data_IF_863809928974
#
_entry.id   IF_863809928974
#
_cell.length_a   1.000
_cell.length_b   1.000
_cell.length_c   1.000
_cell.angle_alpha   90.00
_cell.angle_beta   90.00
_cell.angle_gamma   90.00
#
_symmetry.space_group_name_H-M   'P 1'
#
loop_
_entity.id
_entity.type
_entity.pdbx_description
1 polymer ?
#
# COMPACT_ATOMS: atom_id res chain seq x y z
N UNK A 1 -4.03 -8.79 -10.46
CA UNK A 1 -4.68 -9.74 -9.54
C UNK A 1 -4.62 -10.90 -8.86
N UNK A 2 -3.37 -11.62 -9.58
CA UNK A 2 -2.59 -12.19 -8.30
C UNK A 2 -1.91 -12.09 -7.12
N UNK A 3 -1.25 -10.76 -7.14
CA UNK A 3 -0.66 -10.56 -5.95
C UNK A 3 -1.73 -10.09 -4.91
N UNK A 4 -3.35 -9.60 -5.11
CA UNK A 4 -4.35 -9.61 -4.03
C UNK A 4 -4.85 -11.12 -3.93
N UNK A 5 -4.81 -11.79 -4.59
CA UNK A 5 -5.38 -13.43 -4.51
C UNK A 5 -4.10 -13.87 -3.44
N UNK A 6 -3.19 -13.39 -3.60
CA UNK A 6 -1.69 -14.26 -2.17
C UNK A 6 -2.07 -13.43 -1.00
N UNK A 7 -1.85 -11.87 -1.24
CA UNK A 7 -2.26 -11.09 0.01
C UNK A 7 -4.04 -11.57 0.77
N UNK A 8 -4.79 -11.94 -0.32
CA UNK A 8 -6.18 -12.34 0.40
C UNK A 8 -5.76 -13.51 1.52
N UNK A 9 -5.24 -14.28 0.68
CA UNK A 9 -4.69 -15.96 1.66
C UNK A 9 -3.78 -15.71 2.82
N UNK A 10 -3.15 -15.14 2.45
CA UNK A 10 -1.90 -14.75 3.71
C UNK A 10 -2.41 -14.30 4.96
N UNK A 11 -3.52 -12.90 4.45
CA UNK A 11 -4.12 -12.03 4.88
C UNK A 11 -5.35 -12.94 6.06
N UNK A 12 -5.92 -13.71 5.54
CA UNK A 12 -6.66 -15.04 6.20
C UNK A 12 -6.01 -15.90 7.03
N UNK A 13 -4.54 -16.13 6.88
CA UNK A 13 -3.85 -16.97 7.80
C UNK A 13 -3.11 -16.14 8.73
N UNK A 14 -2.96 -14.76 8.32
CA UNK A 14 -2.22 -14.13 9.77
C UNK A 14 -3.29 -13.84 10.34
N UNK A 15 -4.43 -13.24 10.29
CA UNK A 15 -5.86 -12.97 11.12
C UNK A 15 -6.59 -14.13 11.77
N UNK A 16 -6.05 -15.50 11.23
CA UNK A 16 -6.61 -16.32 12.18
C UNK A 16 -6.01 -16.97 13.39
N UNK A 17 -4.46 -16.94 13.17
CA UNK A 17 -3.23 -16.75 13.90
C UNK A 17 -3.35 -16.35 15.11
N UNK A 18 -3.92 -14.90 14.84
CA UNK A 18 -3.79 -13.71 16.68
C UNK A 18 -4.01 -12.61 15.82
N UNK A 19 -5.43 -12.78 15.78
CA UNK A 19 -6.16 -11.20 15.21
C UNK A 19 -5.49 -10.28 16.01
N UNK A 20 -4.73 -9.43 15.74
CA UNK A 20 -4.36 -8.06 16.82
C UNK A 20 -4.83 -6.73 15.92
N UNK A 21 -5.79 -5.36 16.28
CA UNK A 21 -5.60 -4.46 15.97
C UNK A 21 -4.65 -3.72 15.88
N UNK A 22 -3.46 -4.06 16.74
CA UNK A 22 -1.95 -3.61 16.68
C UNK A 22 -1.16 -4.09 15.51
N UNK A 23 -1.33 -5.56 15.27
CA UNK A 23 -1.08 -6.28 13.86
C UNK A 23 -1.43 -5.80 12.84
N UNK A 24 -2.64 -5.53 12.65
CA UNK A 24 -3.24 -5.46 11.51
C UNK A 24 -2.81 -3.82 10.72
N UNK A 25 -2.68 -2.46 11.80
CA UNK A 25 -2.39 -1.15 11.73
C UNK A 25 -0.97 -1.43 11.48
N UNK A 26 -0.01 -1.97 12.00
CA UNK A 26 1.17 -2.32 11.71
C UNK A 26 1.73 -2.67 10.39
N UNK A 27 0.85 -3.94 9.59
CA UNK A 27 1.21 -4.67 8.60
C UNK A 27 0.96 -3.56 7.85
N UNK A 28 0.04 -2.38 7.51
CA UNK A 28 -0.78 -1.37 6.74
C UNK A 28 0.25 -0.41 6.84
N UNK A 29 0.86 -0.47 7.72
CA UNK A 29 2.02 1.00 8.06
C UNK A 29 3.26 0.92 7.17
N UNK A 30 3.19 -0.51 7.22
CA UNK A 30 4.46 -1.26 6.19
C UNK A 30 4.09 -0.53 4.76
N UNK A 31 2.69 -1.40 4.86
CA UNK A 31 2.41 -1.23 2.88
C UNK A 31 2.70 0.38 2.33
N UNK A 32 2.22 1.06 3.36
CA UNK A 32 2.16 3.12 3.65
C UNK A 32 3.67 3.29 2.88
N UNK A 33 4.91 3.09 3.43
CA UNK A 33 6.14 3.57 3.72
C UNK A 33 6.70 2.76 2.37
N UNK A 34 6.24 1.27 1.98
CA UNK A 34 6.40 0.74 0.67
C UNK A 34 5.97 2.00 -0.19
N UNK A 35 4.80 1.83 -0.31
CA UNK A 35 3.84 2.68 -1.40
C UNK A 35 4.64 4.23 -1.37
N UNK A 36 4.83 4.79 -0.19
CA UNK A 36 5.65 6.00 -0.32
C UNK A 36 7.23 6.00 -1.39
N UNK A 37 7.60 4.57 -1.45
CA UNK A 37 9.17 4.55 -1.55
C UNK A 37 8.80 4.22 -3.20
N UNK A 38 7.98 4.07 -3.71
CA UNK A 38 7.34 3.58 -5.11
C UNK A 38 8.31 4.19 -6.31
N UNK A 39 7.46 5.70 -5.79
CA UNK A 39 8.44 7.11 -6.77
C UNK A 39 9.67 6.85 -7.21
N UNK A 40 10.12 6.45 -6.55
CA UNK A 40 12.03 6.75 -6.25
C UNK A 40 12.74 5.25 -6.62
N UNK A 41 11.73 4.33 -6.30
CA UNK A 41 12.38 3.00 -6.56
C UNK A 41 12.05 3.19 -8.09
N UNK A 42 10.89 3.23 -8.89
CA UNK A 42 10.59 3.68 -10.13
C UNK A 42 11.09 4.10 -11.09
N UNK A 43 12.09 5.42 -10.96
CA UNK A 43 12.24 6.42 -11.47
C UNK A 43 13.71 6.16 -12.35
N UNK A 44 14.41 5.19 -11.38
CA UNK A 44 15.64 4.88 -12.36
C UNK A 44 15.15 3.46 -13.67
N UNK A 45 13.98 3.05 -13.30
CA UNK A 45 13.91 1.92 -13.90
C UNK A 45 13.09 2.54 -15.24
N UNK A 46 11.98 3.86 -15.33
CA UNK A 46 11.84 4.26 -16.09
C UNK A 46 12.24 4.66 -17.12
N UNK A 47 13.79 5.99 -16.35
CA UNK A 47 14.59 6.72 -17.48
C UNK A 47 15.31 5.25 -18.31
N UNK A 48 15.47 4.44 -17.70
CA UNK A 48 16.39 3.73 -18.29
C UNK A 48 15.72 2.50 -19.58
N UNK A 49 14.36 2.42 -19.17
CA UNK A 49 13.10 1.78 -20.02
C UNK A 49 12.85 2.95 -21.39
N UNK A 50 12.52 3.90 -20.85
CA UNK A 50 12.49 5.16 -22.01
C UNK A 50 13.78 5.31 -23.15
N UNK A 51 14.95 5.05 -22.70
CA UNK A 51 15.75 4.99 -23.64
C UNK A 51 15.64 3.58 -24.29
N UNK A 52 15.78 2.41 -23.89
CA UNK A 52 15.34 1.53 -24.47
C UNK A 52 14.26 1.20 -25.61
N UNK A 53 13.53 2.04 -25.41
CA UNK A 53 11.85 1.72 -26.22
C UNK A 53 12.52 2.85 -27.51
N UNK A 54 13.14 3.41 -27.04
CA UNK A 54 13.72 4.40 -28.51
C UNK A 54 15.17 3.47 -28.96
N UNK A 55 15.31 2.58 -28.57
CA UNK A 55 16.65 1.42 -29.60
C UNK A 55 15.84 0.56 -30.03
N UNK A 56 14.62 0.02 -29.47
CA UNK A 56 13.84 -0.81 -29.86
C UNK A 56 14.97 -2.14 -29.41
N UNK A 57 15.13 -2.07 -28.01
CA UNK A 57 16.01 -3.52 -27.17
C UNK A 57 15.02 -4.08 -26.27
N UNK A 58 14.55 -4.82 -26.98
CA UNK A 58 13.56 -5.98 -26.41
C UNK A 58 13.59 -6.24 -25.00
N UNK A 59 15.31 -6.92 -24.41
CA UNK A 59 15.77 -7.28 -23.04
C UNK A 59 15.02 -6.10 -21.75
N UNK A 60 15.90 -5.06 -22.01
CA UNK A 60 15.55 -4.00 -21.23
C UNK A 60 14.07 -3.33 -21.42
N UNK A 61 13.11 -3.19 -22.28
CA UNK A 61 12.03 -3.34 -21.79
C UNK A 61 11.32 -4.66 -21.27
N UNK A 62 11.48 -5.55 -21.43
CA UNK A 62 11.15 -6.75 -20.58
C UNK A 62 11.73 -6.76 -18.91
N UNK A 63 13.06 -6.29 -19.01
CA UNK A 63 13.34 -6.17 -17.42
C UNK A 63 12.63 -5.19 -17.27
N UNK A 64 12.47 -3.66 -17.25
CA UNK A 64 11.83 -2.48 -16.57
C UNK A 64 10.23 -2.76 -16.66
N UNK A 65 9.42 -4.01 -17.21
CA UNK A 65 7.83 -4.57 -16.84
C UNK A 65 8.20 -5.12 -16.01
N UNK A 66 9.61 -6.38 -15.65
CA UNK A 66 9.62 -6.88 -14.15
C UNK A 66 9.88 -6.53 -13.12
N UNK A 67 11.05 -5.55 -13.42
CA UNK A 67 11.24 -4.70 -12.23
C UNK A 67 9.61 -3.71 -11.70
N UNK A 68 9.28 -3.29 -12.44
CA UNK A 68 7.56 -2.70 -12.33
C UNK A 68 6.93 -3.68 -11.55
N UNK A 69 6.73 -4.85 -12.02
CA UNK A 69 6.10 -5.59 -11.15
C UNK A 69 6.28 -5.98 -10.06
N UNK A 70 7.25 -6.34 -9.49
CA UNK A 70 7.93 -6.62 -8.25
C UNK A 70 7.84 -5.66 -7.56
N UNK A 71 8.08 -4.00 -7.92
CA UNK A 71 7.80 -3.00 -7.04
C UNK A 71 6.88 -3.44 -6.10
N UNK A 72 5.74 -3.13 -7.56
CA UNK A 72 4.10 -3.18 -6.93
C UNK A 72 3.53 -4.73 -6.20
N UNK A 73 3.92 -5.95 -6.44
CA UNK A 73 3.85 -6.71 -6.18
C UNK A 73 3.91 -6.74 -4.54
N UNK A 74 5.21 -6.13 -3.94
CA UNK A 74 4.94 -6.62 -2.26
C UNK A 74 3.87 -5.65 -2.07
N UNK A 75 3.73 -4.07 -1.65
CA UNK A 75 3.20 -3.62 -0.82
C UNK A 75 0.94 -3.98 -1.01
N UNK A 76 1.24 -4.11 -2.46
CA UNK A 76 -0.38 -4.58 -3.13
C UNK A 76 -0.54 -5.66 -2.36
N UNK A 77 0.39 -6.95 -2.01
CA UNK A 77 -0.05 -8.08 -1.11
C UNK A 77 -0.36 -7.97 -0.01
N UNK A 78 0.44 -7.00 0.42
CA UNK A 78 0.15 -6.44 1.96
C UNK A 78 -1.14 -5.97 1.72
N UNK A 79 -1.82 -4.61 1.28
CA UNK A 79 -2.41 -4.12 1.13
C UNK A 79 -4.06 -5.40 0.86
N UNK A 80 -3.58 -6.37 -0.03
CA UNK A 80 -4.26 -7.55 -0.02
C UNK A 80 -5.16 -7.73 1.32
N UNK A 81 -3.93 -8.05 2.14
CA UNK A 81 -4.54 -8.77 3.44
C UNK A 81 -5.46 -7.76 4.28
N UNK A 82 -5.75 -6.87 3.88
CA UNK A 82 -6.89 -5.62 4.74
C UNK A 82 -7.95 -6.43 4.98
N UNK A 83 -9.15 -6.78 4.12
CA UNK A 83 -9.95 -7.02 3.98
C UNK A 83 -10.25 -8.52 4.92
N UNK A 84 -9.59 -9.67 4.22
CA UNK A 84 -9.80 -10.82 5.57
C UNK A 84 -9.21 -10.24 6.80
N UNK A 85 -8.16 -9.44 6.93
CA UNK A 85 -7.83 -9.44 8.58
C UNK A 85 -8.96 -8.80 9.21
N UNK A 86 -9.38 -7.19 8.73
CA UNK A 86 -10.82 -6.65 9.11
C UNK A 86 -11.90 -7.02 9.62
N UNK A 87 -12.21 -8.39 8.75
CA UNK A 87 -13.55 -8.64 8.98
C UNK A 87 -13.29 -9.96 9.80
N UNK A 88 -11.79 -10.17 10.33
CA UNK A 88 -11.84 -11.44 11.16
C UNK A 88 -11.25 -9.94 12.51
N UNK A 89 -11.32 -9.69 12.41
CA UNK A 89 -10.75 -8.43 13.78
C UNK A 89 -12.56 -8.09 14.17
N UNK A 90 -13.83 -7.68 13.06
CA UNK A 90 -14.92 -7.39 13.21
C UNK A 90 -16.13 -8.17 14.15
N UNK A 91 -15.54 -9.84 13.59
CA UNK A 91 -16.04 -11.02 13.73
C UNK A 91 -16.37 -11.08 15.19
N UNK A 92 -17.11 -11.18 15.78
CA UNK A 92 -17.78 -11.49 17.31
C UNK A 92 -18.40 -12.56 16.70
N UNK A 93 -19.42 -13.18 16.09
CA UNK A 93 -19.78 -14.07 15.84
C UNK A 93 -20.28 -15.10 14.83
N UNK A 94 -20.34 -15.77 14.58
CA UNK A 94 -19.88 -16.98 13.33
C UNK A 94 -21.17 -16.53 12.89
N UNK A 95 -22.39 -16.47 13.35
CA UNK A 95 -23.93 -15.73 12.90
C UNK A 95 -23.61 -14.85 11.90
N UNK A 96 -22.73 -13.61 12.48
CA UNK A 96 -22.72 -12.55 11.55
C UNK A 96 -21.34 -12.04 10.27
N UNK A 97 -20.86 -13.85 9.94
CA UNK A 97 -20.09 -13.07 9.58
C UNK A 97 -20.34 -12.37 7.90
N UNK A 98 -21.43 -13.41 7.80
CA UNK A 98 -21.91 -12.63 6.27
C UNK A 98 -22.35 -11.21 6.42
N UNK A 99 -22.59 -10.70 7.48
CA UNK A 99 -23.00 -9.30 7.46
C UNK A 99 -21.74 -8.28 7.71
N UNK A 100 -21.17 -8.90 8.22
CA UNK A 100 -19.45 -7.67 9.02
C UNK A 100 -19.08 -8.19 7.46
N UNK A 101 -18.70 -9.38 6.38
CA UNK A 101 -17.91 -9.69 5.09
C UNK A 101 -18.46 -8.22 4.22
N UNK A 102 -19.79 -8.34 4.31
CA UNK A 102 -20.65 -7.45 3.14
C UNK A 102 -20.15 -6.01 3.39
N UNK A 103 -20.13 -5.67 4.78
CA UNK A 103 -20.21 -4.20 5.23
C UNK A 103 -18.32 -3.80 4.91
N UNK A 104 -17.78 -4.89 5.06
CA UNK A 104 -15.92 -4.34 4.59
C UNK A 104 -15.79 -4.35 3.15
N UNK A 105 -16.45 -5.14 2.70
CA UNK A 105 -16.48 -5.38 0.78
C UNK A 105 -17.42 -3.99 0.27
N UNK A 106 -18.72 -3.29 0.95
CA UNK A 106 -19.27 -2.72 0.57
C UNK A 106 -18.49 -1.10 0.72
N UNK A 107 -17.66 -1.00 2.07
CA UNK A 107 -16.43 -0.03 2.16
C UNK A 107 -15.07 -0.14 1.45
N UNK A 108 -15.07 -1.12 1.03
CA UNK A 108 -13.99 -1.40 0.12
C UNK A 108 -13.94 -0.86 -1.30
N UNK A 109 -14.90 -1.26 -1.80
CA UNK A 109 -15.19 -0.97 -3.28
C UNK A 109 -15.71 0.83 -2.94
N UNK A 110 -16.88 0.87 -2.32
CA UNK A 110 -16.83 2.83 -2.11
C UNK A 110 -15.49 3.24 -1.77
N UNK A 111 -14.70 3.00 -1.37
CA UNK A 111 -12.93 3.54 -0.85
C UNK A 111 -12.40 3.30 -2.48
N UNK A 112 -12.01 2.04 -2.57
CA UNK A 112 -11.43 1.73 -4.02
C UNK A 112 -12.13 2.78 -5.24
N UNK A 113 -13.46 2.71 -5.69
CA UNK A 113 -13.43 3.97 -5.96
C UNK A 113 -13.40 5.15 -6.40
N UNK A 114 -13.81 6.21 -4.62
CA UNK A 114 -12.87 6.85 -4.69
C UNK A 114 -11.23 7.03 -4.97
N UNK A 115 -10.61 6.00 -4.33
CA UNK A 115 -9.60 6.61 -4.66
C UNK A 115 -8.72 6.01 -5.81
N UNK A 116 -9.28 5.45 -6.85
CA UNK A 116 -9.14 5.16 -7.97
C UNK A 116 -9.10 6.66 -9.04
N UNK A 117 -10.22 7.42 -8.88
CA UNK A 117 -10.86 8.68 -9.42
C UNK A 117 -10.00 9.45 -9.07
N UNK A 118 -9.85 10.00 -7.63
CA UNK A 118 -9.44 10.96 -7.10
C UNK A 118 -7.87 11.25 -7.80
N UNK A 119 -6.86 10.04 -7.30
CA UNK A 119 -5.40 10.13 -7.64
C UNK A 119 -5.41 10.38 -9.63
N UNK A 120 -6.20 10.06 -10.18
CA UNK A 120 -6.04 9.67 -11.74
C UNK A 120 -6.43 11.03 -12.13
N UNK A 121 -7.60 11.44 -11.80
CA UNK A 121 -8.55 12.58 -11.90
C UNK A 121 -8.08 14.13 -11.79
N UNK A 122 -7.50 13.95 -9.98
CA UNK A 122 -7.46 15.14 -9.86
C UNK A 122 -6.07 15.23 -9.00
N UNK A 123 -5.43 13.69 -8.38
CA UNK A 123 -4.10 14.52 -7.46
C UNK A 123 -2.68 14.25 -8.28
N UNK A 124 -3.07 13.41 -9.10
CA UNK A 124 -1.47 13.01 -10.25
C UNK A 124 -1.78 14.62 -11.30
N UNK A 125 -2.70 14.62 -11.72
CA UNK A 125 -2.72 15.91 -12.93
C UNK A 125 -2.34 17.47 -11.99
N UNK A 126 -2.68 17.73 -11.05
CA UNK A 126 -2.12 18.85 -10.19
C UNK A 126 -1.19 18.78 -9.08
N UNK A 127 -0.66 18.03 -8.69
CA UNK A 127 0.40 17.73 -8.23
C UNK A 127 1.56 16.83 -8.18
N UNK A 128 1.28 16.03 -9.32
CA UNK A 128 2.11 14.95 -9.81
C UNK A 128 1.96 13.48 -9.46
N UNK A 129 2.75 12.49 -9.84
CA UNK A 129 2.55 10.67 -9.81
C UNK A 129 3.34 10.66 -8.25
N UNK A 130 4.51 11.46 -8.11
CA UNK A 130 5.64 11.51 -6.59
C UNK A 130 4.62 11.98 -5.29
N UNK A 131 4.16 12.96 -5.59
CA UNK A 131 3.74 13.61 -4.09
C UNK A 131 2.35 13.14 -4.21
N UNK A 132 1.68 12.53 -4.97
CA UNK A 132 0.20 11.69 -4.94
C UNK A 132 0.72 10.19 -3.82
N UNK A 133 1.73 9.73 -4.87
CA UNK A 133 2.05 8.75 -3.53
C UNK A 133 2.04 8.97 -1.91
N UNK A 134 3.30 10.00 -2.02
CA UNK A 134 3.75 10.78 -0.66
C UNK A 134 2.53 10.89 0.00
N UNK A 135 1.32 11.57 -0.64
CA UNK A 135 -0.39 12.25 -0.21
C UNK A 135 -0.72 11.15 0.43
N UNK A 136 -1.36 9.64 -0.11
CA UNK A 136 -2.12 8.88 -0.01
C UNK A 136 -1.19 7.66 1.13
N UNK A 137 0.02 7.70 0.62
CA UNK A 137 1.08 6.60 1.90
C UNK A 137 1.09 7.23 2.84
N UNK A 138 0.84 8.98 3.44
CA UNK A 138 0.95 10.04 4.62
C UNK A 138 -0.33 9.01 5.19
N UNK A 139 -1.74 9.45 4.34
CA UNK A 139 -2.72 9.22 5.02
C UNK A 139 -3.23 7.85 5.55
N UNK A 140 -2.61 6.94 4.63
CA UNK A 140 -2.58 5.59 5.26
C UNK A 140 -1.84 5.54 6.44
N UNK A 141 -0.49 5.99 6.62
CA UNK A 141 0.73 5.84 7.88
C UNK A 141 0.21 6.64 8.64
N UNK A 142 -0.83 7.83 8.43
CA UNK A 142 -1.31 8.53 9.52
C UNK A 142 -2.63 7.70 10.70
N UNK A 143 -3.33 7.07 9.74
CA UNK A 143 -4.50 6.15 10.21
C UNK A 143 -4.15 5.15 10.80
N UNK A 144 -2.64 4.61 10.38
CA UNK A 144 -2.20 3.36 11.21
C UNK A 144 -1.83 3.81 12.29
N UNK A 145 -0.91 4.74 12.59
CA UNK A 145 -0.46 5.12 13.93
C UNK A 145 -1.57 5.31 14.77
N UNK A 146 -2.92 6.13 14.14
CA UNK A 146 -3.71 6.60 15.40
C UNK A 146 -4.50 5.21 15.50
N UNK A 147 -4.54 4.55 14.26
CA UNK A 147 -5.12 2.45 15.04
C UNK A 147 -4.42 2.09 16.28
N UNK A 148 -2.88 2.37 16.20
CA UNK A 148 -2.25 1.86 17.11
C UNK A 148 -1.97 2.38 18.50
N UNK A 149 -1.98 3.72 18.43
CA UNK A 149 -2.72 4.26 19.61
C UNK A 149 -3.75 3.98 20.32
N UNK A 150 -4.59 4.32 19.43
CA UNK A 150 -6.21 3.89 20.18
C UNK A 150 -6.11 2.17 20.89
N UNK A 151 -5.67 1.13 19.97
CA UNK A 151 -5.40 -0.22 20.34
C UNK A 151 -4.54 -0.29 21.48
N UNK A 152 -3.46 -0.09 21.40
CA UNK A 152 -2.50 -0.69 22.42
C UNK A 152 -1.70 1.11 23.17
N UNK A 153 -2.35 2.11 23.12
CA UNK A 153 -1.78 3.52 23.83
C UNK A 153 -0.54 3.66 23.61
N UNK A 154 0.51 3.02 23.25
CA UNK A 154 1.63 3.13 23.18
C UNK A 154 2.13 2.35 21.56
N UNK A 155 3.29 3.69 20.92
CA UNK A 155 4.10 3.32 19.78
C UNK A 155 4.83 2.24 19.89
N UNK A 156 5.55 1.31 19.17
CA UNK A 156 6.01 0.17 19.17
C UNK A 156 7.33 1.15 18.67
N UNK A 157 8.62 0.69 18.82
CA UNK A 157 9.75 0.61 18.06
C UNK A 157 9.62 0.79 16.25
N UNK A 158 8.86 -0.63 16.17
CA UNK A 158 9.02 -0.65 14.83
C UNK A 158 8.19 0.29 14.26
N UNK A 159 6.81 1.22 14.98
CA UNK A 159 6.07 2.21 13.93
C UNK A 159 6.71 3.59 14.26
N UNK A 160 7.71 3.58 15.14
CA UNK A 160 8.80 4.85 14.97
C UNK A 160 9.66 4.38 14.15
N UNK A 161 10.00 3.70 14.07
CA UNK A 161 11.33 3.05 12.47
C UNK A 161 10.48 3.59 11.29
N UNK A 162 9.27 3.10 10.78
CA UNK A 162 8.15 3.12 10.06
C UNK A 162 7.82 4.47 9.72
N UNK A 163 7.93 5.37 10.76
CA UNK A 163 7.46 6.91 10.64
C UNK A 163 8.61 7.81 10.63
N UNK A 164 9.82 7.22 10.67
CA UNK A 164 11.50 8.50 10.29
C UNK A 164 11.46 7.42 9.26
N UNK A 165 11.38 6.69 8.45
CA UNK A 165 11.46 5.94 6.96
C UNK A 165 10.96 6.70 6.02
N UNK A 166 9.60 6.89 6.49
CA UNK A 166 8.35 7.35 5.53
C UNK A 166 8.83 9.47 5.71
N UNK A 167 9.30 9.85 6.39
CA UNK A 167 9.86 11.26 6.69
C UNK A 167 11.33 11.75 6.08
N UNK A 168 12.31 10.50 6.04
CA UNK A 168 13.59 10.52 5.39
C UNK A 168 13.28 10.24 3.80
N UNK A 169 11.96 9.37 3.34
CA UNK A 169 12.01 9.31 2.12
C UNK A 169 10.68 10.48 1.44
N UNK A 170 10.53 10.78 2.21
CA UNK A 170 9.37 12.31 1.87
C UNK A 170 10.18 13.41 1.86
N UNK A 171 11.77 13.37 2.50
CA UNK A 171 12.61 14.63 1.81
C UNK A 171 13.60 14.27 1.01
N UNK A 172 14.00 13.04 0.66
CA UNK A 172 14.30 12.42 -1.01
C UNK A 172 14.33 13.98 -1.88
N UNK A 173 15.31 13.98 -2.97
CA UNK A 173 15.42 14.88 -3.70
C UNK A 173 14.65 14.46 -4.74
N UNK A 174 13.23 15.23 -5.90
CA UNK A 174 13.27 14.75 -6.43
C UNK A 174 14.61 14.78 -7.65
N UNK A 175 14.77 13.45 -8.35
CA UNK A 175 15.64 13.13 -9.26
C UNK A 175 14.67 13.93 -10.41
N UNK A 176 15.54 14.78 -11.44
CA UNK A 176 15.68 16.00 -12.05
C UNK A 176 14.79 15.36 -13.44
N UNK A 177 13.67 15.13 -13.15
CA UNK A 177 12.48 14.69 -14.61
C UNK A 177 11.52 15.16 -14.16
N UNK A 178 10.77 16.20 -14.94
CA UNK A 178 9.50 17.00 -14.87
C UNK A 178 8.44 15.73 -15.04
#
# INVERSE_FOLDING_TARGET
>A
MFYLAIGYYLGGNFADKNPTPAKYYQLLSISAVLTASIPYISQPILFHASQAITAFDIPIATGAFIGTLLIFALPITILGCSSPYAIRLLLTHPDNSGSTAGKVYSLSTAGSIVGSFIPTLLTIPTYGTRNTYLLFGGILLITCIVGILLSSKKLNIASIVLITTYIAISQLPSGKIK
#
